data_IF_117646613599
#
_entry.id   IF_117646613599
#
_cell.length_a   1.000
_cell.length_b   1.000
_cell.length_c   1.000
_cell.angle_alpha   90.00
_cell.angle_beta   90.00
_cell.angle_gamma   90.00
#
_symmetry.space_group_name_H-M   'P 1'
#
loop_
_entity.id
_entity.type
_entity.pdbx_description
1 polymer ?
#
# COMPACT_ATOMS: atom_id res chain seq x y z
N UNK A 1 30.10 -42.82 -58.26
CA UNK A 1 29.33 -41.77 -58.34
C UNK A 1 27.98 -41.42 -58.29
N UNK A 2 27.67 -39.87 -58.10
CA UNK A 2 26.56 -39.52 -57.29
C UNK A 2 25.74 -40.20 -56.43
N UNK A 3 24.83 -38.87 -55.71
CA UNK A 3 24.70 -38.75 -54.36
C UNK A 3 23.70 -38.85 -54.43
N UNK A 4 23.75 -39.49 -52.60
CA UNK A 4 22.45 -39.34 -51.31
C UNK A 4 22.18 -37.79 -51.12
N UNK A 5 21.13 -37.20 -51.69
CA UNK A 5 20.92 -35.94 -51.17
C UNK A 5 18.92 -35.94 -50.96
N UNK A 6 18.78 -35.28 -49.89
CA UNK A 6 17.54 -34.78 -50.28
C UNK A 6 16.00 -35.23 -48.85
N UNK A 7 16.77 -36.17 -47.86
CA UNK A 7 15.64 -36.36 -46.72
C UNK A 7 15.87 -35.65 -45.24
N UNK A 8 17.35 -35.00 -45.00
CA UNK A 8 17.37 -34.03 -44.40
C UNK A 8 17.01 -32.52 -44.11
N UNK A 9 16.77 -32.38 -45.35
CA UNK A 9 16.21 -30.50 -45.75
C UNK A 9 14.98 -30.24 -45.50
N UNK A 10 14.00 -31.19 -44.96
CA UNK A 10 12.73 -31.00 -44.76
C UNK A 10 12.24 -30.52 -43.52
N UNK A 11 12.91 -31.18 -42.12
CA UNK A 11 13.23 -31.17 -40.96
C UNK A 11 13.57 -30.12 -40.23
N UNK A 12 14.79 -28.98 -40.72
CA UNK A 12 15.14 -27.55 -40.28
C UNK A 12 13.72 -26.92 -41.03
N UNK A 13 13.26 -26.73 -41.67
CA UNK A 13 12.03 -25.98 -42.02
C UNK A 13 10.80 -26.02 -41.71
N UNK A 14 10.35 -27.06 -41.45
CA UNK A 14 9.21 -27.34 -39.93
C UNK A 14 9.80 -26.93 -38.68
N UNK A 15 10.70 -26.59 -38.09
CA UNK A 15 11.28 -26.08 -37.29
C UNK A 15 11.15 -24.15 -36.67
N UNK A 16 11.37 -23.70 -37.99
CA UNK A 16 11.66 -22.35 -38.63
C UNK A 16 10.22 -21.81 -38.63
N UNK A 17 8.49 -22.38 -38.36
CA UNK A 17 8.06 -21.84 -38.30
C UNK A 17 7.31 -21.83 -37.25
N UNK A 18 7.73 -22.13 -36.25
CA UNK A 18 7.26 -22.28 -35.33
C UNK A 18 7.50 -21.36 -34.30
N UNK A 19 7.92 -20.37 -34.49
CA UNK A 19 8.35 -19.02 -33.43
C UNK A 19 8.01 -17.91 -33.97
N UNK A 20 6.80 -18.16 -34.66
CA UNK A 20 6.05 -16.42 -34.64
C UNK A 20 4.67 -16.86 -33.96
N UNK A 21 4.70 -17.80 -32.84
CA UNK A 21 3.56 -17.18 -31.90
C UNK A 21 3.79 -16.01 -31.72
N UNK A 22 3.06 -14.86 -32.20
CA UNK A 22 2.25 -13.82 -31.28
C UNK A 22 2.28 -14.10 -29.98
N UNK A 23 3.22 -13.49 -28.88
CA UNK A 23 3.17 -13.02 -27.69
C UNK A 23 1.51 -11.70 -27.66
N UNK A 24 0.62 -12.67 -26.93
CA UNK A 24 -0.50 -11.81 -26.78
C UNK A 24 0.10 -11.23 -25.76
N UNK A 25 0.39 -9.59 -26.11
CA UNK A 25 0.74 -8.98 -24.95
C UNK A 25 -0.54 -8.37 -24.16
N UNK A 26 -0.77 -8.90 -23.02
CA UNK A 26 -2.12 -8.71 -21.97
C UNK A 26 -2.44 -7.19 -22.11
N UNK A 27 -3.66 -6.76 -22.74
CA UNK A 27 -4.07 -5.23 -22.46
C UNK A 27 -4.44 -5.55 -20.70
N UNK A 28 -3.24 -5.16 -20.19
CA UNK A 28 -3.33 -4.40 -18.49
C UNK A 28 -4.02 -2.91 -18.23
N UNK A 29 -4.82 -3.48 -17.44
CA UNK A 29 -5.15 -1.71 -16.76
C UNK A 29 -4.72 -1.30 -15.77
N UNK A 30 -4.02 -0.31 -15.27
CA UNK A 30 -3.22 -0.44 -13.99
C UNK A 30 -4.01 0.70 -13.73
N UNK A 31 -4.84 0.68 -12.28
CA UNK A 31 -5.13 1.88 -11.32
C UNK A 31 -4.21 2.02 -9.79
N UNK A 32 -4.06 2.90 -10.10
CA UNK A 32 -3.92 3.69 -8.13
C UNK A 32 -4.05 4.85 -7.76
N UNK A 33 -4.67 4.51 -6.71
CA UNK A 33 -4.93 5.74 -5.81
C UNK A 33 -4.22 6.73 -4.58
N UNK A 34 -4.22 7.30 -4.75
CA UNK A 34 -2.54 8.10 -4.07
C UNK A 34 -3.20 9.09 -2.81
N UNK A 35 -2.65 9.44 -2.19
CA UNK A 35 -3.13 10.12 -1.06
C UNK A 35 -2.39 11.65 -0.85
N UNK A 36 -3.20 12.95 -0.60
CA UNK A 36 -2.62 14.05 -0.77
C UNK A 36 -1.27 14.54 0.21
N UNK A 37 -0.83 13.73 0.91
CA UNK A 37 0.58 13.94 1.52
C UNK A 37 1.40 12.67 1.49
N UNK A 38 2.65 13.07 1.71
CA UNK A 38 3.58 12.26 1.37
C UNK A 38 3.69 10.67 2.30
N UNK A 39 4.28 9.99 2.03
CA UNK A 39 4.36 8.75 2.38
C UNK A 39 5.21 8.90 3.43
N UNK A 40 4.22 7.94 4.54
CA UNK A 40 4.31 7.84 5.98
C UNK A 40 5.42 6.71 6.74
N UNK A 41 5.98 7.34 7.47
CA UNK A 41 6.79 6.15 8.39
C UNK A 41 5.92 4.85 9.21
N UNK A 42 6.30 3.42 8.60
CA UNK A 42 5.59 2.44 8.95
C UNK A 42 5.74 2.34 10.98
N UNK A 43 6.72 2.83 11.39
CA UNK A 43 7.30 2.51 12.67
C UNK A 43 6.22 3.95 13.29
N UNK A 44 5.85 5.09 13.12
CA UNK A 44 4.92 5.89 13.51
C UNK A 44 3.19 5.13 13.01
N UNK A 45 3.37 4.80 12.09
CA UNK A 45 2.03 3.96 11.99
C UNK A 45 1.66 2.98 12.81
N UNK A 46 2.80 1.87 13.51
CA UNK A 46 2.78 1.27 14.31
C UNK A 46 2.63 1.77 16.20
N UNK A 47 3.19 2.87 16.10
CA UNK A 47 2.83 3.47 17.21
C UNK A 47 1.86 3.98 17.10
N UNK A 48 0.95 4.91 16.58
CA UNK A 48 -0.01 4.62 16.33
C UNK A 48 -1.47 3.77 17.02
N UNK A 49 -1.33 2.60 16.17
CA UNK A 49 -1.82 1.38 16.56
C UNK A 49 -1.45 0.99 18.20
N UNK A 50 -0.37 1.17 18.64
CA UNK A 50 -0.30 0.55 19.70
C UNK A 50 -0.56 1.24 20.69
N UNK A 51 -0.98 3.00 20.10
CA UNK A 51 -1.50 4.17 21.39
C UNK A 51 -3.23 3.38 21.57
N UNK A 52 -3.93 2.97 20.84
CA UNK A 52 -5.21 2.51 20.10
C UNK A 52 -5.37 1.43 21.75
N UNK A 53 -3.92 0.23 21.40
CA UNK A 53 -3.95 -0.94 22.17
C UNK A 53 -3.78 -0.26 23.90
N UNK A 54 -3.17 0.83 24.00
CA UNK A 54 -2.78 1.72 25.28
C UNK A 54 -1.41 0.95 25.62
N UNK A 55 -0.19 0.79 24.77
CA UNK A 55 1.07 0.25 24.90
C UNK A 55 1.73 1.17 24.00
N UNK A 56 1.49 2.29 23.82
CA UNK A 56 2.51 2.99 23.09
C UNK A 56 3.92 3.28 23.88
N UNK A 57 4.03 3.54 25.21
CA UNK A 57 5.26 3.72 25.92
C UNK A 57 6.10 2.49 25.73
N UNK A 58 5.50 1.63 26.32
CA UNK A 58 6.29 0.34 25.87
C UNK A 58 7.07 0.27 24.91
N UNK A 59 6.14 0.56 23.93
CA UNK A 59 6.44 0.06 22.21
C UNK A 59 7.92 1.44 22.13
N UNK A 60 7.26 2.45 22.47
CA UNK A 60 8.33 3.61 22.22
C UNK A 60 9.63 3.10 23.12
N UNK A 61 9.72 2.40 23.90
CA UNK A 61 10.97 2.06 24.58
C UNK A 61 11.48 0.81 24.13
N UNK A 62 10.63 0.24 23.62
CA UNK A 62 11.48 -0.97 23.17
C UNK A 62 11.96 -0.83 21.38
N UNK A 63 11.33 -0.01 20.36
CA UNK A 63 11.77 0.37 19.73
C UNK A 63 12.97 0.93 19.19
N UNK A 64 13.91 0.37 18.42
CA UNK A 64 15.10 1.65 17.97
C UNK A 64 15.05 1.85 16.91
N UNK A 65 15.35 2.79 16.58
CA UNK A 65 15.32 3.48 14.88
C UNK A 65 16.46 2.63 14.24
N UNK A 66 16.62 2.25 13.04
CA UNK A 66 17.39 1.99 12.02
C UNK A 66 18.04 3.25 11.61
N UNK A 67 19.63 2.57 10.96
CA UNK A 67 20.09 3.59 9.98
C UNK A 67 19.23 4.69 9.09
N UNK A 68 19.92 5.33 8.51
CA UNK A 68 19.11 5.84 6.95
C UNK A 68 19.28 5.08 5.92
N UNK A 69 18.28 4.58 5.24
CA UNK A 69 18.59 3.66 3.89
C UNK A 69 18.10 2.07 4.30
N UNK A 70 17.90 1.81 5.59
CA UNK A 70 17.13 0.80 6.01
C UNK A 70 15.97 0.56 4.78
N UNK A 71 15.84 -0.73 4.22
CA UNK A 71 14.56 -1.51 3.60
C UNK A 71 13.78 -1.30 4.73
N UNK A 72 12.26 -1.15 3.89
CA UNK A 72 10.90 -1.39 4.55
C UNK A 72 10.62 -2.82 5.21
N UNK A 73 11.40 -3.85 4.74
CA UNK A 73 11.22 -4.95 5.06
C UNK A 73 12.01 -4.72 6.43
N UNK A 74 12.97 -4.81 6.68
CA UNK A 74 14.22 -4.56 7.96
C UNK A 74 13.46 -3.24 8.86
N UNK A 75 12.47 -2.39 8.70
CA UNK A 75 11.75 -1.69 9.84
C UNK A 75 10.69 -2.33 9.56
N UNK A 76 9.91 -3.23 8.90
CA UNK A 76 8.81 -3.70 9.47
C UNK A 76 9.10 -5.16 10.27
N UNK A 77 10.42 -5.43 9.87
CA UNK A 77 10.49 -6.58 10.90
C UNK A 77 11.25 -6.28 12.57
N UNK A 78 11.73 -4.80 12.86
CA UNK A 78 12.19 -4.54 14.09
C UNK A 78 10.62 -3.68 14.57
N UNK A 79 9.79 -3.32 14.04
CA UNK A 79 8.49 -2.99 14.75
C UNK A 79 7.62 -4.64 15.52
N UNK A 80 7.95 -5.45 14.32
CA UNK A 80 7.81 -6.93 14.67
C UNK A 80 8.27 -7.49 16.45
N UNK A 81 9.55 -7.31 15.98
CA UNK A 81 10.22 -7.90 17.25
C UNK A 81 9.88 -6.79 18.63
N UNK A 82 9.85 -5.17 18.32
CA UNK A 82 9.31 -4.67 19.29
C UNK A 82 8.08 -4.96 19.85
N UNK A 83 7.33 -5.28 19.01
CA UNK A 83 5.55 -5.88 19.19
C UNK A 83 5.44 -7.06 19.86
N UNK A 84 6.32 -8.49 19.39
CA UNK A 84 6.43 -9.58 19.80
C UNK A 84 6.22 -10.09 21.81
N UNK A 85 6.53 -8.92 22.27
CA UNK A 85 6.28 -9.32 23.81
C UNK A 85 5.26 -8.37 24.12
N UNK A 86 4.78 -7.84 23.60
CA UNK A 86 3.46 -6.34 24.55
C UNK A 86 2.11 -7.24 23.09
N UNK A 87 1.71 -7.36 22.12
CA UNK A 87 1.14 -8.20 21.69
C UNK A 87 0.93 -9.63 21.17
N UNK A 88 -0.16 -10.01 21.28
CA UNK A 88 -0.61 -11.64 20.85
C UNK A 88 -0.18 -11.74 19.71
N UNK A 89 0.04 -13.30 19.51
CA UNK A 89 0.45 -13.59 17.82
C UNK A 89 -1.12 -13.07 16.53
N UNK A 90 -2.43 -12.91 17.28
CA UNK A 90 -3.08 -12.56 16.51
C UNK A 90 -2.83 -10.68 16.03
N UNK A 91 -2.61 -10.35 17.34
CA UNK A 91 -2.64 -8.76 17.04
C UNK A 91 -1.16 -8.31 16.31
N UNK A 92 -0.44 -9.35 16.32
CA UNK A 92 0.90 -8.87 15.15
C UNK A 92 0.24 -9.37 14.04
N UNK A 93 -0.51 -10.01 13.72
CA UNK A 93 -1.26 -10.62 12.55
C UNK A 93 -2.12 -9.24 11.85
N UNK A 94 -2.77 -8.85 12.39
CA UNK A 94 -3.54 -7.67 12.52
C UNK A 94 -2.69 -6.13 12.11
N UNK A 95 -1.84 -6.18 13.36
CA UNK A 95 -0.53 -4.56 12.65
C UNK A 95 -0.31 -4.97 11.52
N UNK A 96 0.10 -6.17 10.90
CA UNK A 96 0.67 -6.21 9.19
C UNK A 96 -0.17 -5.56 8.62
N UNK A 97 -1.30 -6.31 8.31
CA UNK A 97 -2.88 -5.73 8.12
C UNK A 97 -2.78 -4.35 7.78
N UNK A 98 -2.98 -3.95 8.85
CA UNK A 98 -3.31 -2.60 9.34
C UNK A 98 -1.96 -1.31 8.76
N UNK A 99 -0.89 -1.96 8.67
CA UNK A 99 0.18 -1.69 8.01
C UNK A 99 -0.11 -1.61 6.55
N UNK A 100 0.00 -3.08 6.04
CA UNK A 100 -0.12 -2.76 4.41
C UNK A 100 -1.61 -1.84 3.84
N UNK A 101 -2.23 -1.92 4.39
CA UNK A 101 -3.40 -0.99 3.79
C UNK A 101 -3.43 0.66 4.65
N UNK A 102 -2.04 1.21 5.12
CA UNK A 102 -1.69 2.50 5.48
C UNK A 102 -2.81 3.06 6.60
N UNK A 103 -3.53 2.48 7.42
CA UNK A 103 -4.89 2.93 8.02
C UNK A 103 -4.59 3.78 9.07
N UNK A 104 -3.42 3.74 9.66
CA UNK A 104 -2.54 5.00 10.62
C UNK A 104 -2.23 6.12 9.75
N UNK A 105 -1.79 6.00 8.72
CA UNK A 105 -1.34 7.27 7.83
C UNK A 105 -2.01 8.86 8.36
N UNK A 106 -3.10 8.79 7.93
CA UNK A 106 -4.06 9.95 8.56
C UNK A 106 -3.44 10.35 9.40
N UNK A 107 -3.48 9.65 10.74
CA UNK A 107 -2.52 10.16 12.51
C UNK A 107 -1.71 10.95 12.01
N UNK A 108 -0.79 9.81 11.21
CA UNK A 108 0.78 9.96 11.43
C UNK A 108 0.95 11.85 10.44
N UNK A 109 0.38 12.23 9.43
CA UNK A 109 0.40 13.23 8.84
C UNK A 109 -0.31 14.31 9.87
N UNK A 110 -1.80 13.96 10.69
CA UNK A 110 -1.90 14.82 11.52
C UNK A 110 -0.99 15.33 12.36
N UNK A 111 0.07 14.46 12.91
CA UNK A 111 1.63 14.38 13.94
C UNK A 111 2.37 15.85 13.04
N UNK A 112 2.59 15.15 11.75
CA UNK A 112 3.56 16.10 10.72
C UNK A 112 2.88 17.45 10.66
N UNK A 113 1.71 18.21 10.33
CA UNK A 113 1.23 19.02 10.59
C UNK A 113 1.32 19.80 11.89
N UNK A 114 1.00 19.48 12.67
CA UNK A 114 0.86 19.76 14.10
C UNK A 114 2.70 19.91 14.41
N UNK A 115 3.56 19.16 14.48
CA UNK A 115 4.77 19.51 14.38
C UNK A 115 5.35 20.83 13.90
N UNK A 116 5.10 20.77 12.01
CA UNK A 116 5.90 22.24 11.51
C UNK A 116 4.72 23.46 11.91
N UNK A 117 3.75 23.17 12.32
CA UNK A 117 2.53 24.37 13.28
C UNK A 117 3.49 25.00 14.47
N UNK A 118 3.24 23.92 15.51
CA UNK A 118 3.95 24.81 16.29
C UNK A 118 5.49 24.70 16.51
N UNK A 119 6.45 24.36 15.51
CA UNK A 119 8.22 24.55 15.51
C UNK A 119 7.70 26.08 14.95
N UNK A 120 7.05 26.18 13.93
CA UNK A 120 7.05 27.50 13.13
C UNK A 120 6.23 28.75 14.36
N UNK A 121 5.21 27.88 15.05
CA UNK A 121 4.87 29.26 16.09
C UNK A 121 5.71 29.40 17.41
N UNK A 122 6.98 28.38 17.64
CA UNK A 122 7.77 28.70 19.03
C UNK A 122 9.14 29.04 17.82
N UNK A 123 9.42 29.51 16.58
CA UNK A 123 10.29 29.63 16.43
C UNK A 123 11.69 28.66 16.47
N UNK A 124 11.01 27.73 16.36
CA UNK A 124 12.37 26.34 16.17
C UNK A 124 12.69 26.42 14.72
N UNK A 125 14.30 26.45 14.48
CA UNK A 125 14.75 26.06 12.99
C UNK A 125 14.00 24.92 11.95
N UNK A 126 13.67 24.68 11.50
CA UNK A 126 13.39 24.37 10.39
C UNK A 126 13.70 22.60 10.26
N UNK A 127 14.85 22.63 10.23
CA UNK A 127 16.12 21.52 10.39
C UNK A 127 16.63 20.85 11.36
N UNK A 128 15.36 21.24 12.92
CA UNK A 128 15.95 20.29 13.98
C UNK A 128 14.88 19.29 13.70
N UNK A 129 15.59 17.84 14.12
CA UNK A 129 14.87 16.86 14.41
C UNK A 129 14.73 16.87 15.29
N UNK A 130 15.16 17.18 16.74
CA UNK A 130 14.34 16.98 18.02
C UNK A 130 14.55 18.19 19.22
N UNK A 131 13.37 18.57 19.66
CA UNK A 131 13.33 19.77 20.80
C UNK A 131 12.56 19.23 21.46
N UNK A 132 12.19 20.32 22.41
CA UNK A 132 11.25 20.03 23.62
C UNK A 132 10.58 21.14 23.82
N UNK A 133 9.28 21.71 24.47
CA UNK A 133 8.80 22.56 24.46
C UNK A 133 8.19 22.27 26.40
N UNK A 134 8.78 23.51 26.66
CA UNK A 134 8.53 23.44 28.57
C UNK A 134 8.18 25.25 28.86
N UNK A 135 7.32 25.52 29.25
CA UNK A 135 6.42 26.62 29.86
C UNK A 135 6.79 27.64 29.07
N UNK A 136 6.00 27.59 27.40
CA UNK A 136 6.12 28.55 26.51
C UNK A 136 7.74 28.83 25.98
N UNK A 137 8.30 28.21 26.13
CA UNK A 137 9.78 27.83 25.40
C UNK A 137 10.30 26.88 24.67
N UNK A 138 10.88 27.00 23.40
CA UNK A 138 11.06 25.75 23.03
C UNK A 138 12.75 25.66 23.41
N UNK A 139 13.45 24.41 23.49
CA UNK A 139 14.79 23.92 23.86
C UNK A 139 14.85 22.96 22.64
N UNK A 140 15.86 23.37 21.89
CA UNK A 140 16.27 22.56 20.30
C UNK A 140 17.47 21.79 21.13
N UNK A 141 17.37 19.99 20.56
CA UNK A 141 18.86 19.40 21.12
C UNK A 141 19.36 19.43 19.71
N UNK A 142 20.36 19.36 20.01
CA UNK A 142 21.33 18.94 18.71
C UNK A 142 21.43 17.74 18.26
N UNK A 143 21.25 17.37 16.75
CA UNK A 143 20.95 16.13 16.29
C UNK A 143 22.40 15.50 16.10
N UNK A 144 23.20 15.53 16.42
CA UNK A 144 24.93 15.61 16.19
C UNK A 144 25.04 15.11 17.34
N UNK A 145 24.60 15.31 18.98
CA UNK A 145 24.77 15.60 20.15
C UNK A 145 24.83 14.28 20.57
N UNK A 146 26.21 13.98 21.29
CA UNK A 146 25.97 13.03 22.31
C UNK A 146 25.20 12.82 23.71
N UNK A 147 24.67 12.11 24.06
CA UNK A 147 23.94 11.84 25.71
C UNK A 147 24.93 12.98 26.21
N UNK A 148 25.85 13.54 26.60
CA UNK A 148 26.21 15.10 27.63
C UNK A 148 26.10 16.13 27.07
N UNK A 149 26.06 16.14 25.70
CA UNK A 149 25.50 17.05 25.04
C UNK A 149 23.66 17.45 25.27
N UNK A 150 23.13 16.57 25.11
CA UNK A 150 21.38 16.37 25.35
C UNK A 150 20.85 17.20 26.62
N UNK A 151 21.73 15.95 27.62
CA UNK A 151 21.22 15.84 29.07
C UNK A 151 20.98 17.08 29.61
N UNK A 152 22.35 18.02 30.01
CA UNK A 152 21.87 19.66 30.43
C UNK A 152 21.30 20.48 29.62
N UNK A 153 20.79 20.02 28.59
CA UNK A 153 19.39 20.80 27.59
C UNK A 153 18.26 20.28 27.97
N UNK A 154 17.93 18.87 28.63
CA UNK A 154 16.88 18.48 28.98
C UNK A 154 16.16 18.91 30.69
N UNK A 155 17.95 19.45 31.05
CA UNK A 155 17.68 19.44 32.69
C UNK A 155 17.73 21.19 32.94
N UNK A 156 17.64 21.77 31.93
CA UNK A 156 17.78 23.55 31.66
C UNK A 156 16.34 23.52 31.51
N UNK A 157 15.08 22.65 30.29
CA UNK A 157 13.70 22.41 30.28
C UNK A 157 13.04 22.02 31.34
N UNK A 158 13.37 20.95 32.21
CA UNK A 158 12.91 20.47 33.53
C UNK A 158 13.22 21.72 34.60
N UNK A 159 14.18 22.44 34.72
CA UNK A 159 14.20 23.32 35.67
C UNK A 159 13.39 25.13 35.32
N UNK A 160 13.35 25.06 33.86
CA UNK A 160 12.46 26.36 33.22
C UNK A 160 10.58 25.71 33.41
N UNK A 161 10.24 24.22 33.43
CA UNK A 161 9.08 23.72 34.00
C UNK A 161 8.96 23.72 35.60
N UNK A 162 9.95 23.25 36.32
CA UNK A 162 9.71 23.69 37.46
C UNK A 162 9.60 25.15 38.53
N UNK A 163 10.60 26.03 38.25
CA UNK A 163 10.84 27.09 38.75
C UNK A 163 9.78 28.05 38.06
N UNK A 164 8.72 27.74 37.61
CA UNK A 164 7.70 28.51 36.91
C UNK A 164 6.37 28.39 37.29
N UNK A 165 6.33 27.15 38.14
CA UNK A 165 4.27 26.47 38.71
C UNK A 165 3.70 27.39 38.98
N UNK A 166 3.91 28.83 39.15
CA UNK A 166 3.00 29.73 38.98
C UNK A 166 3.37 31.36 38.05
N UNK A 167 4.20 31.23 37.08
CA UNK A 167 4.78 32.18 35.88
C UNK A 167 4.97 31.82 34.82
N UNK A 168 4.68 30.21 34.31
CA UNK A 168 4.38 29.68 33.62
C UNK A 168 2.50 29.78 33.15
N UNK A 169 1.79 30.09 34.50
CA UNK A 169 0.49 30.62 34.83
C UNK A 169 0.49 31.90 34.35
N UNK A 170 1.87 32.67 34.66
CA UNK A 170 1.73 34.11 34.55
C UNK A 170 1.51 34.38 32.88
N UNK A 171 0.41 35.04 32.44
CA UNK A 171 -0.14 35.59 31.45
C UNK A 171 1.15 35.99 30.76
N UNK A 172 1.36 35.85 29.23
CA UNK A 172 2.54 36.62 28.59
C UNK A 172 1.56 37.90 28.10
N UNK A 173 2.30 39.34 28.27
CA UNK A 173 1.12 40.15 27.52
C UNK A 173 0.30 40.13 26.37
N UNK A 174 0.59 39.24 25.35
CA UNK A 174 0.04 39.01 24.30
C UNK A 174 -1.08 37.67 23.74
N UNK A 175 -1.83 38.48 23.54
CA UNK A 175 -2.84 37.07 23.66
C UNK A 175 -3.22 36.20 22.60
N UNK A 176 -1.64 36.14 21.82
CA UNK A 176 -1.46 34.76 21.11
C UNK A 176 -0.43 33.68 21.79
N UNK A 177 0.15 34.73 22.60
CA UNK A 177 1.15 33.86 23.98
C UNK A 177 0.34 33.13 25.10
N UNK A 178 -0.96 34.05 25.49
CA UNK A 178 -1.33 32.77 26.54
C UNK A 178 -2.37 31.79 26.14
N UNK A 179 -2.69 31.34 24.57
CA UNK A 179 -3.42 29.99 24.08
C UNK A 179 -1.61 28.88 24.63
N UNK A 180 -0.78 29.37 24.03
CA UNK A 180 0.32 28.58 24.36
C UNK A 180 0.76 27.45 25.99
N UNK A 181 1.17 28.53 26.38
CA UNK A 181 1.49 28.46 27.92
C UNK A 181 0.35 27.60 28.93
N UNK A 182 -0.23 27.38 28.64
CA UNK A 182 -1.98 26.85 29.31
C UNK A 182 -1.85 25.48 28.61
N UNK A 183 -1.53 25.02 27.48
CA UNK A 183 -1.81 24.12 26.65
C UNK A 183 -1.86 22.45 27.81
N UNK A 184 -3.07 22.60 27.54
CA UNK A 184 -3.49 20.91 27.97
C UNK A 184 -3.00 19.96 27.02
N UNK A 185 -2.60 18.84 27.17
CA UNK A 185 -2.55 17.45 26.30
C UNK A 185 -3.74 17.56 25.34
N UNK A 186 -3.24 17.29 23.92
CA UNK A 186 -4.25 17.39 23.32
C UNK A 186 -5.08 16.22 23.24
N UNK A 187 -6.42 15.67 22.84
CA UNK A 187 -7.44 14.64 23.04
C UNK A 187 -6.16 13.30 22.69
N UNK A 188 -5.71 13.63 21.65
CA UNK A 188 -4.56 12.45 21.47
C UNK A 188 -3.41 12.43 21.50
N UNK A 189 -3.24 12.81 22.29
CA UNK A 189 -1.39 13.02 22.93
C UNK A 189 -1.65 11.39 24.05
N UNK A 190 -0.64 10.85 24.33
CA UNK A 190 -0.49 9.70 24.71
C UNK A 190 0.36 10.61 26.29
N UNK A 191 -0.26 10.37 27.46
CA UNK A 191 0.53 10.84 28.60
C UNK A 191 1.23 9.47 29.62
N UNK A 192 2.43 10.32 29.79
CA UNK A 192 3.41 9.28 30.57
C UNK A 192 2.73 8.87 31.98
N UNK A 193 3.25 7.74 32.44
CA UNK A 193 2.93 7.35 33.50
C UNK A 193 1.36 6.87 34.16
N UNK A 194 1.08 6.51 34.89
CA UNK A 194 -0.22 6.26 35.67
C UNK A 194 -1.04 7.54 36.08
N UNK A 195 -1.70 7.51 34.47
CA UNK A 195 -2.73 8.59 34.36
C UNK A 195 -3.70 8.42 36.10
N UNK A 196 -4.01 9.89 36.18
CA UNK A 196 -5.38 10.26 37.22
C UNK A 196 -5.08 10.55 38.94
N UNK A 197 -4.28 10.45 39.39
CA UNK A 197 -4.14 11.02 40.82
C UNK A 197 -3.13 11.82 42.08
N UNK A 198 -3.34 13.09 40.75
CA UNK A 198 -2.58 13.79 41.52
C UNK A 198 -1.49 15.40 41.11
N UNK A 199 -1.39 15.13 39.60
CA UNK A 199 -0.47 15.91 38.77
C UNK A 199 -1.25 17.05 38.04
N UNK A 200 -2.53 17.22 38.09
CA UNK A 200 -3.55 18.09 37.07
C UNK A 200 -2.61 19.55 37.14
N UNK A 201 -2.20 20.22 38.49
CA UNK A 201 -1.41 21.04 38.51
C UNK A 201 0.16 20.96 38.26
N UNK A 202 0.80 19.75 37.71
CA UNK A 202 1.98 20.10 37.22
C UNK A 202 2.22 20.35 35.78
N UNK A 203 3.18 21.01 35.35
CA UNK A 203 3.80 21.62 34.01
C UNK A 203 3.79 20.79 32.97
N UNK A 204 3.25 20.75 32.03
CA UNK A 204 3.19 20.08 31.13
C UNK A 204 4.97 20.10 30.22
N UNK A 205 5.19 19.16 29.59
CA UNK A 205 6.68 18.91 28.78
C UNK A 205 6.24 17.76 27.52
N UNK A 206 6.10 18.91 26.63
CA UNK A 206 5.96 17.78 25.62
C UNK A 206 7.44 17.85 24.79
N UNK A 207 7.99 16.28 24.36
CA UNK A 207 8.88 16.02 23.54
C UNK A 207 8.70 16.03 22.41
N UNK A 208 8.91 16.45 21.32
CA UNK A 208 8.98 16.26 19.63
C UNK A 208 10.51 15.59 19.31
N UNK A 209 10.47 14.49 18.93
CA UNK A 209 11.49 13.67 18.39
C UNK A 209 11.26 12.42 17.83
N UNK A 210 12.01 12.36 16.84
CA UNK A 210 11.64 10.76 15.93
C UNK A 210 11.62 9.80 16.62
N UNK A 211 10.83 9.00 16.56
CA UNK A 211 10.99 8.01 17.68
C UNK A 211 12.21 6.74 17.45
N UNK A 212 12.67 6.67 18.37
CA UNK A 212 13.56 5.40 18.77
C UNK A 212 15.34 6.02 18.18
N UNK A 213 15.10 7.12 17.86
CA UNK A 213 16.54 8.20 17.72
C UNK A 213 17.15 8.19 19.15
N UNK A 214 18.41 8.53 19.09
CA UNK A 214 19.50 8.70 20.39
C UNK A 214 19.17 9.53 21.14
N UNK A 215 18.69 10.67 20.32
CA UNK A 215 18.32 11.91 21.54
C UNK A 215 16.81 12.04 21.58
N UNK A 216 16.14 10.82 21.44
CA UNK A 216 14.75 10.78 22.07
C UNK A 216 15.38 9.77 22.85
N UNK A 217 16.13 8.65 23.18
CA UNK A 217 16.15 8.34 24.59
C UNK A 217 16.96 8.81 25.67
N UNK A 218 17.94 9.38 25.14
CA UNK A 218 18.45 10.33 26.36
C UNK A 218 17.10 11.49 26.78
N UNK A 219 16.52 11.83 26.58
CA UNK A 219 15.43 12.80 26.82
C UNK A 219 14.41 12.30 27.44
N UNK A 220 14.08 11.37 26.82
CA UNK A 220 12.66 10.09 27.47
C UNK A 220 13.20 9.87 28.99
N UNK A 221 14.42 9.18 29.08
CA UNK A 221 14.93 8.76 30.49
C UNK A 221 15.40 9.73 31.57
N UNK A 222 15.44 10.76 31.06
CA UNK A 222 15.09 12.17 32.20
C UNK A 222 13.68 12.41 32.36
N UNK A 223 13.04 12.28 31.49
CA UNK A 223 11.73 12.84 31.32
C UNK A 223 10.54 12.18 32.35
N UNK A 224 10.74 10.73 31.61
CA UNK A 224 10.17 8.95 31.95
C UNK A 224 10.65 9.64 34.08
N UNK A 225 11.85 9.71 34.18
CA UNK A 225 11.84 9.80 35.70
C UNK A 225 11.17 10.93 36.78
N UNK A 226 11.75 12.14 35.60
CA UNK A 226 11.02 13.12 35.88
C UNK A 226 9.17 13.70 36.12
N UNK A 227 8.33 12.66 35.11
CA UNK A 227 7.36 12.30 35.24
C UNK A 227 6.91 11.33 36.42
N UNK A 228 7.24 10.24 36.56
CA UNK A 228 7.27 9.32 37.66
C UNK A 228 7.03 9.94 39.27
N UNK A 229 7.98 10.77 39.04
CA UNK A 229 8.73 11.68 40.20
C UNK A 229 7.07 12.40 40.81
N UNK A 230 6.06 12.78 39.85
CA UNK A 230 4.91 13.35 39.70
C UNK A 230 5.43 15.23 39.44
N UNK A 231 6.51 15.54 38.90
CA UNK A 231 7.34 16.39 39.21
C UNK A 231 6.47 17.36 37.63
N UNK A 232 6.43 16.56 36.60
CA UNK A 232 5.98 17.33 35.76
C UNK A 232 4.87 16.62 34.69
N UNK A 233 3.58 16.48 33.62
CA UNK A 233 3.15 16.09 32.43
C UNK A 233 3.77 15.67 31.61
N UNK A 234 4.25 14.81 31.05
CA UNK A 234 4.80 14.26 29.84
C UNK A 234 4.77 13.39 28.74
N UNK A 235 4.60 14.53 27.10
CA UNK A 235 3.62 13.51 26.40
C UNK A 235 4.95 13.47 25.05
N UNK A 236 4.95 12.72 24.89
CA UNK A 236 5.55 12.10 22.99
C UNK A 236 5.04 12.86 22.01
N UNK A 237 5.24 13.76 21.36
CA UNK A 237 4.96 14.02 19.95
C UNK A 237 5.43 13.61 18.65
N UNK A 238 5.05 12.37 18.03
CA UNK A 238 6.55 11.91 17.16
C UNK A 238 6.85 12.73 15.91
N UNK A 239 7.77 13.44 15.69
CA UNK A 239 8.99 13.90 14.48
C UNK A 239 8.81 13.13 12.82
N UNK A 240 8.19 13.64 12.08
CA UNK A 240 9.15 12.70 11.22
C UNK A 240 10.17 12.83 10.71
N UNK A 241 11.47 12.22 10.95
CA UNK A 241 12.58 12.56 10.28
C UNK A 241 12.71 13.08 9.06
N UNK A 242 13.35 13.88 8.40
CA UNK A 242 13.01 14.40 7.12
C UNK A 242 14.27 13.34 6.10
N UNK A 243 13.65 12.54 5.59
CA UNK A 243 14.52 11.56 4.78
C UNK A 243 14.70 12.30 3.29
N UNK A 244 15.82 13.49 3.29
CA UNK A 244 16.35 13.58 2.49
C UNK A 244 17.28 12.16 1.31
N UNK A 245 16.41 11.07 1.36
CA UNK A 245 16.72 9.89 0.45
C UNK A 245 15.72 9.06 0.49
N UNK A 246 15.00 8.78 -0.24
CA UNK A 246 14.08 8.15 -0.77
C UNK A 246 13.54 8.11 -2.21
N UNK A 247 14.59 8.48 -2.67
CA UNK A 247 14.33 7.88 -3.98
C UNK A 247 14.48 6.70 -4.69
N UNK A 248 12.92 6.21 -4.74
CA UNK A 248 12.39 5.34 -5.12
C UNK A 248 12.33 5.45 -7.23
N UNK A 249 12.79 5.08 -8.19
CA UNK A 249 12.51 5.64 -8.93
C UNK A 249 11.82 6.62 -9.56
N UNK A 250 11.96 7.61 -10.82
CA UNK A 250 11.45 8.57 -11.39
C UNK A 250 10.25 9.01 -10.95
N UNK A 251 10.51 9.85 -9.85
CA UNK A 251 9.73 11.07 -9.25
C UNK A 251 10.97 12.27 -9.52
N UNK A 252 10.50 13.30 -10.07
CA UNK A 252 11.28 14.09 -10.01
C UNK A 252 11.98 15.35 -8.95
N UNK A 253 13.30 15.40 -8.66
CA UNK A 253 13.89 16.35 -8.21
C UNK A 253 12.71 16.93 -7.12
N UNK A 254 12.34 16.95 -5.95
CA UNK A 254 12.01 17.65 -5.15
C UNK A 254 10.26 17.30 -4.33
N UNK A 255 9.93 16.39 -5.13
CA UNK A 255 8.22 15.54 -4.44
C UNK A 255 8.61 14.20 -4.04
N UNK A 256 8.49 13.85 -2.40
CA UNK A 256 8.25 12.93 -2.17
C UNK A 256 7.17 11.97 -2.56
N UNK A 257 7.76 11.13 -2.22
CA UNK A 257 6.62 9.94 -2.71
C UNK A 257 5.29 9.85 -1.96
N UNK A 258 4.19 10.11 -2.58
CA UNK A 258 2.89 10.51 -1.68
C UNK A 258 2.61 8.67 -1.50
N UNK A 259 1.69 8.95 -0.06
CA UNK A 259 1.49 7.69 0.25
C UNK A 259 -0.17 7.46 -0.65
N UNK A 260 0.79 6.14 -1.17
CA UNK A 260 -0.66 4.81 -2.24
C UNK A 260 -2.14 4.44 -1.17
N UNK A 261 -2.57 4.66 -1.08
CA UNK A 261 -4.11 4.22 -0.14
C UNK A 261 -4.28 2.69 -0.95
N UNK A 262 -4.96 2.39 0.10
CA UNK A 262 -5.70 0.71 -0.13
C UNK A 262 -7.24 0.01 0.53
N UNK A 263 -7.69 -0.49 0.09
CA UNK A 263 -8.95 -0.55 0.38
C UNK A 263 -10.24 -0.16 -0.76
N UNK A 264 -9.45 0.05 -1.76
CA UNK A 264 -10.62 0.79 -2.99
C UNK A 264 -10.44 -0.57 -3.83
N UNK A 265 -11.82 -0.49 -4.31
CA UNK A 265 -12.33 -0.95 -5.65
C UNK A 265 -12.65 -0.31 -6.47
N UNK A 266 -11.76 -1.41 -7.76
CA UNK A 266 -12.07 -0.26 -9.00
C UNK A 266 -12.98 -1.51 -10.02
N UNK A 267 -13.75 -0.70 -10.29
CA UNK A 267 -14.62 -1.17 -11.26
C UNK A 267 -14.62 -0.66 -12.56
N UNK A 268 -14.70 -1.82 -13.51
CA UNK A 268 -14.52 -1.63 -15.34
C UNK A 268 -15.95 -1.93 -15.82
N UNK A 269 -16.79 -0.92 -15.92
CA UNK A 269 -18.40 -0.89 -16.31
C UNK A 269 -18.09 -0.92 -18.37
N UNK A 270 -18.78 -1.61 -18.51
CA UNK A 270 -18.94 -1.35 -19.62
C UNK A 270 -20.13 -0.74 -20.18
N UNK A 271 -19.63 0.07 -21.06
CA UNK A 271 -20.94 1.57 -21.32
C UNK A 271 -21.89 0.82 -22.32
N UNK A 272 -21.46 0.32 -23.25
CA UNK A 272 -23.02 -0.11 -24.19
C UNK A 272 -22.88 -1.43 -23.70
N UNK A 273 -24.60 -1.72 -22.94
CA UNK A 273 -24.96 -2.77 -22.87
C UNK A 273 -26.03 -2.15 -23.84
N UNK A 274 -26.44 -2.35 -24.84
CA UNK A 274 -26.96 -2.33 -25.65
C UNK A 274 -26.86 -3.49 -26.62
N UNK A 275 -27.37 -4.77 -26.32
CA UNK A 275 -27.49 -5.88 -27.41
C UNK A 275 -27.71 -5.17 -28.96
N UNK A 276 -27.34 -5.48 -29.71
CA UNK A 276 -27.85 -6.30 -31.09
C UNK A 276 -28.66 -7.10 -31.11
N UNK A 277 -29.71 -6.61 -30.50
CA UNK A 277 -30.72 -7.90 -30.90
C UNK A 277 -31.23 -8.83 -32.03
N UNK A 278 -30.34 -9.38 -32.44
CA UNK A 278 -30.45 -10.53 -33.89
C UNK A 278 -31.92 -10.68 -33.64
N UNK A 279 -32.53 -10.71 -34.98
CA UNK A 279 -34.00 -10.70 -35.11
C UNK A 279 -34.23 -12.17 -34.77
N UNK A 280 -34.83 -12.87 -34.39
CA UNK A 280 -35.42 -13.71 -34.27
C UNK A 280 -35.17 -15.05 -35.56
N UNK A 281 -35.82 -14.44 -36.32
CA UNK A 281 -35.67 -14.66 -38.05
C UNK A 281 -34.87 -15.03 -38.48
N UNK A 282 -33.81 -14.84 -38.29
CA UNK A 282 -32.25 -14.74 -38.57
C UNK A 282 -31.87 -15.84 -37.97
N UNK A 283 -31.69 -16.38 -37.04
CA UNK A 283 -31.51 -17.23 -36.21
C UNK A 283 -32.14 -18.59 -36.53
N UNK A 284 -33.83 -18.47 -36.85
CA UNK A 284 -34.21 -19.48 -37.39
C UNK A 284 -34.14 -19.78 -38.75
N UNK A 285 -32.71 -18.89 -39.74
CA UNK A 285 -32.59 -19.69 -40.76
C UNK A 285 -30.99 -20.61 -40.48
N UNK A 286 -30.74 -20.36 -39.04
CA UNK A 286 -29.67 -20.81 -38.40
C UNK A 286 -29.74 -22.29 -37.96
N UNK A 287 -30.76 -22.28 -37.19
CA UNK A 287 -31.71 -23.40 -36.74
C UNK A 287 -32.36 -24.12 -37.15
N UNK A 288 -32.99 -23.63 -38.58
CA UNK A 288 -33.64 -24.39 -39.18
C UNK A 288 -33.00 -25.10 -40.06
N UNK A 289 -33.14 -26.39 -40.02
CA UNK A 289 -32.78 -27.06 -40.82
C UNK A 289 -33.53 -26.71 -42.62
N UNK A 290 -32.99 -26.07 -43.09
CA UNK A 290 -33.20 -25.37 -44.26
C UNK A 290 -33.10 -26.70 -44.91
N UNK A 291 -34.09 -27.21 -45.51
CA UNK A 291 -33.55 -28.19 -46.91
C UNK A 291 -32.29 -29.16 -46.80
N UNK A 292 -32.11 -29.92 -45.69
CA UNK A 292 -31.10 -31.61 -46.10
C UNK A 292 -31.29 -32.30 -47.54
N UNK A 293 -31.22 -31.36 -48.55
CA UNK A 293 -31.19 -32.33 -50.10
C UNK A 293 -29.52 -31.91 -50.57
N UNK A 294 -29.00 -30.94 -49.92
CA UNK A 294 -27.88 -31.07 -50.55
C UNK A 294 -26.79 -31.46 -49.47
N UNK A 295 -26.73 -32.48 -48.84
CA UNK A 295 -25.29 -33.26 -48.53
C UNK A 295 -24.86 -34.02 -49.40
N UNK A 296 -23.74 -33.18 -49.23
CA UNK A 296 -22.28 -34.03 -50.19
C UNK A 296 -21.84 -34.04 -48.83
N UNK A 297 -21.65 -35.48 -49.72
CA UNK A 297 -21.15 -37.32 -48.62
C UNK A 297 -20.08 -36.84 -47.84
N UNK A 298 -18.85 -36.00 -48.26
CA UNK A 298 -18.19 -35.53 -47.37
C UNK A 298 -17.93 -34.01 -46.93
N UNK A 299 -18.28 -34.40 -45.76
CA UNK A 299 -18.11 -33.23 -44.29
C UNK A 299 -17.28 -32.09 -44.54
N UNK A 300 -16.90 -31.38 -46.00
CA UNK A 300 -15.71 -30.83 -45.84
C UNK A 300 -16.27 -30.20 -46.94
N UNK A 301 -16.73 -28.66 -46.69
CA UNK A 301 -16.91 -27.37 -47.96
C UNK A 301 -15.42 -27.08 -48.54
N UNK A 302 -16.15 -26.03 -49.48
CA UNK A 302 -14.41 -25.21 -50.20
C UNK A 302 -14.21 -24.17 -48.93
N UNK A 303 -14.92 -23.89 -48.30
CA UNK A 303 -14.41 -23.09 -46.70
C UNK A 303 -13.41 -23.60 -46.43
N UNK A 304 -13.22 -25.05 -46.17
CA UNK A 304 -12.15 -25.69 -45.34
C UNK A 304 -10.43 -25.83 -45.99
N UNK A 305 -10.57 -24.85 -47.45
CA UNK A 305 -9.51 -24.61 -47.83
C UNK A 305 -8.71 -23.84 -47.10
N UNK A 306 -8.93 -22.71 -46.29
CA UNK A 306 -8.68 -21.93 -45.58
C UNK A 306 -7.94 -22.01 -44.36
N UNK A 307 -6.95 -21.47 -44.03
CA UNK A 307 -6.38 -21.33 -42.77
C UNK A 307 -7.31 -21.12 -41.20
N UNK A 308 -7.68 -22.37 -40.81
CA UNK A 308 -8.26 -21.75 -39.82
C UNK A 308 -7.79 -21.81 -38.42
N UNK A 309 -7.34 -21.02 -37.28
CA UNK A 309 -6.22 -21.12 -36.20
C UNK A 309 -4.88 -21.62 -36.21
N UNK A 310 -4.49 -21.60 -37.58
CA UNK A 310 -3.01 -22.19 -37.71
C UNK A 310 -3.37 -23.65 -38.14
N UNK A 311 -4.61 -23.87 -38.12
CA UNK A 311 -4.68 -25.67 -38.77
C UNK A 311 -5.38 -25.74 -40.27
N UNK A 312 -4.71 -26.30 -41.13
CA UNK A 312 -5.89 -26.56 -42.59
C UNK A 312 -6.53 -27.77 -42.30
N UNK A 313 -7.68 -27.73 -42.18
CA UNK A 313 -8.84 -28.95 -41.83
C UNK A 313 -8.09 -30.16 -43.04
N UNK A 314 -8.18 -29.36 -44.27
CA UNK A 314 -8.24 -30.64 -45.45
C UNK A 314 -7.02 -30.98 -45.32
N UNK A 315 -6.00 -30.49 -45.42
CA UNK A 315 -4.74 -31.26 -45.48
C UNK A 315 -4.69 -31.88 -44.10
N UNK A 316 -5.08 -32.24 -43.62
CA UNK A 316 -5.53 -32.91 -42.16
C UNK A 316 -5.85 -34.58 -42.68
N UNK A 317 -7.02 -33.74 -43.39
CA UNK A 317 -7.80 -35.05 -43.47
C UNK A 317 -7.56 -35.88 -44.39
N UNK A 318 -7.13 -35.59 -45.39
CA UNK A 318 -6.36 -35.55 -46.86
C UNK A 318 -4.96 -37.05 -46.34
N UNK A 319 -4.49 -36.55 -45.05
CA UNK A 319 -3.08 -37.23 -44.62
C UNK A 319 -4.13 -38.42 -43.77
N UNK A 320 -4.80 -38.27 -43.15
CA UNK A 320 -5.85 -39.31 -41.14
C UNK A 320 -7.44 -39.11 -42.23
N UNK A 321 -7.85 -39.74 -42.58
CA UNK A 321 -9.25 -39.87 -43.03
C UNK A 321 -9.83 -40.75 -42.08
N UNK A 322 -9.05 -41.07 -41.11
CA UNK A 322 -9.61 -42.26 -39.98
C UNK A 322 -10.02 -41.23 -38.77
N UNK A 323 -9.67 -40.00 -38.55
CA UNK A 323 -9.87 -39.37 -37.57
C UNK A 323 -11.14 -38.09 -37.83
N UNK A 324 -11.66 -38.38 -38.84
CA UNK A 324 -12.72 -36.92 -39.30
C UNK A 324 -13.66 -36.94 -38.20
N UNK A 325 -14.07 -37.72 -38.06
CA UNK A 325 -15.14 -37.27 -36.60
C UNK A 325 -14.44 -36.10 -35.65
N UNK A 326 -13.39 -36.59 -35.33
CA UNK A 326 -12.46 -35.94 -34.33
C UNK A 326 -12.11 -34.53 -34.54
N UNK A 327 -11.65 -34.45 -35.93
CA UNK A 327 -11.04 -33.34 -36.78
C UNK A 327 -12.24 -32.31 -36.85
N UNK A 328 -14.04 -32.89 -36.92
CA UNK A 328 -15.12 -32.17 -36.98
C UNK A 328 -15.17 -31.38 -35.81
N UNK A 329 -15.47 -32.41 -34.49
CA UNK A 329 -15.55 -31.79 -33.82
C UNK A 329 -14.41 -30.34 -32.96
N UNK A 330 -13.00 -31.03 -33.33
CA UNK A 330 -12.06 -30.22 -33.10
C UNK A 330 -12.42 -28.59 -33.72
N UNK A 331 -12.78 -28.57 -35.09
CA UNK A 331 -13.06 -27.34 -35.58
C UNK A 331 -14.18 -26.65 -34.88
N UNK A 332 -14.94 -27.89 -34.45
CA UNK A 332 -16.24 -27.08 -33.86
C UNK A 332 -16.12 -26.78 -32.40
N UNK A 333 -14.95 -27.10 -31.55
CA UNK A 333 -14.86 -26.59 -30.75
C UNK A 333 -13.60 -25.38 -30.61
N UNK A 334 -12.47 -25.26 -31.58
CA UNK A 334 -12.00 -23.62 -32.15
C UNK A 334 -12.95 -23.18 -32.24
N UNK A 335 -14.07 -23.09 -33.20
CA UNK A 335 -14.51 -22.11 -33.80
C UNK A 335 -15.70 -21.50 -32.34
N UNK A 336 -16.11 -22.44 -31.59
CA UNK A 336 -16.43 -22.24 -30.23
C UNK A 336 -16.00 -21.04 -29.26
N UNK A 337 -14.11 -21.45 -28.98
CA UNK A 337 -13.26 -20.93 -28.33
C UNK A 337 -13.29 -19.44 -29.22
N UNK A 338 -12.84 -19.58 -29.89
CA UNK A 338 -12.66 -18.13 -31.18
C UNK A 338 -14.06 -17.24 -30.68
N UNK A 339 -14.89 -17.44 -30.51
CA UNK A 339 -16.61 -16.47 -30.16
C UNK A 339 -16.31 -16.51 -28.50
N UNK A 340 -15.66 -17.13 -27.80
CA UNK A 340 -15.31 -16.71 -26.27
C UNK A 340 -14.45 -15.59 -26.11
N UNK A 341 -13.22 -15.13 -26.99
CA UNK A 341 -12.45 -14.58 -26.66
C UNK A 341 -12.71 -12.66 -27.74
N UNK A 342 -14.02 -12.88 -28.36
CA UNK A 342 -14.66 -11.73 -28.79
C UNK A 342 -16.19 -11.50 -27.40
N UNK A 343 -16.07 -11.54 -26.69
CA UNK A 343 -16.73 -11.20 -25.60
C UNK A 343 -17.96 -10.48 -26.05
N UNK A 344 -18.17 -9.79 -27.06
CA UNK A 344 -19.68 -9.12 -28.08
C UNK A 344 -20.82 -9.80 -28.21
N UNK A 345 -20.60 -11.31 -28.23
CA UNK A 345 -21.58 -11.82 -28.37
C UNK A 345 -21.90 -12.82 -27.75
N UNK A 346 -22.24 -12.65 -26.18
CA UNK A 346 -22.73 -13.64 -25.45
C UNK A 346 -23.95 -14.03 -25.62
N UNK A 347 -24.49 -15.12 -26.50
CA UNK A 347 -25.87 -16.27 -26.65
C UNK A 347 -26.44 -15.99 -25.37
N UNK A 348 -27.99 -15.43 -25.78
CA UNK A 348 -28.80 -14.97 -24.66
C UNK A 348 -29.27 -15.92 -23.57
N UNK A 349 -29.35 -16.81 -24.13
CA UNK A 349 -30.00 -18.70 -23.31
C UNK A 349 -28.83 -18.77 -22.40
N UNK A 350 -27.42 -18.39 -23.09
CA UNK A 350 -26.46 -19.11 -22.17
C UNK A 350 -26.40 -18.10 -20.86
N UNK A 351 -27.33 -17.00 -20.83
CA UNK A 351 -27.31 -16.28 -19.55
C UNK A 351 -28.08 -17.16 -18.74
N UNK A 352 -29.37 -17.54 -18.73
CA UNK A 352 -30.05 -17.94 -18.25
C UNK A 352 -29.70 -18.70 -16.52
N UNK A 353 -28.98 -19.72 -17.15
CA UNK A 353 -27.94 -20.76 -15.98
C UNK A 353 -26.80 -20.43 -15.83
N UNK A 354 -26.05 -18.85 -15.60
CA UNK A 354 -24.37 -18.82 -15.85
C UNK A 354 -24.24 -18.22 -14.00
N UNK A 355 -25.34 -18.06 -12.94
CA UNK A 355 -24.94 -18.15 -12.17
C UNK A 355 -25.15 -19.28 -11.21
N UNK A 356 -25.64 -20.24 -11.98
CA UNK A 356 -25.92 -21.28 -11.48
C UNK A 356 -24.57 -22.58 -11.59
N UNK A 357 -24.61 -22.22 -12.86
CA UNK A 357 -22.89 -22.54 -13.23
C UNK A 357 -21.69 -22.09 -12.46
N UNK A 358 -21.67 -20.85 -12.39
CA UNK A 358 -20.39 -20.60 -11.77
C UNK A 358 -20.81 -20.48 -10.56
N UNK A 359 -21.96 -20.88 -9.64
CA UNK A 359 -21.76 -21.74 -8.25
C UNK A 359 -20.90 -23.19 -7.94
N UNK A 360 -21.53 -23.53 -9.30
CA UNK A 360 -21.39 -24.77 -8.80
C UNK A 360 -19.70 -25.37 -9.67
N UNK A 361 -18.95 -24.36 -9.66
CA UNK A 361 -17.60 -24.89 -10.16
C UNK A 361 -16.65 -24.60 -9.00
#
# INVERSE_FOLDING_TARGET
AMPQVGWCAMLPLLLLSAACAAELKPKNIEISLSARWAATPLELEAAEFMADEGLFWRFAEAYRALPAGATDQHTLRAIEHAGESLLSPLRLRLLRVLLSAHVFSPRVEMWRQIGVTEAAQFAVPHDTATWLHACGRAHVLPADGSAADVAPLVNVALADARTRVGACAAVPEIHAERVLSLADPLSVDQLYGPASRGSGNAPLVVLYAPLGSEQYRVAHAALSSAAAAGQIRYVLRPLIASTASHSVGDVAEGDEPRQTLQGYGVLLAIKNMEYKAMDDQEIANLGSMGDRDDMDPNGFGAEDDEERHGFFFRSLLQRRPDLEASLASLRDELDTAALSQDASELKVWALQDLGLQASSR
#
